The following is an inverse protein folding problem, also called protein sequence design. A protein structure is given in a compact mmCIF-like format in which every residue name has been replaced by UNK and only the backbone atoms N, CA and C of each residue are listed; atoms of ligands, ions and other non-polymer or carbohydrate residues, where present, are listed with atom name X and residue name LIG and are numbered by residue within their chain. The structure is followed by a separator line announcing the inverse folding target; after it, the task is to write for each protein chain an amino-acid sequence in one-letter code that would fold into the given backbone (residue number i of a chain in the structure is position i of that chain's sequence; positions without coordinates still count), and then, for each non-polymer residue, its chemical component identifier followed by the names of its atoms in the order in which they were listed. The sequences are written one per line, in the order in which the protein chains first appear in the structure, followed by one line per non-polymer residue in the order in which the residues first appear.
data_IF_073435252181
#
_entry.id   IF_073435252181
#
_cell.length_a   1.000
_cell.length_b   1.000
_cell.length_c   1.000
_cell.angle_alpha   90.00
_cell.angle_beta   90.00
_cell.angle_gamma   90.00
#
_symmetry.space_group_name_H-M   'P 1'
#
loop_
_entity.id
_entity.type
_entity.pdbx_description
1 polymer ?
#
# COMPACT_ATOMS: atom_id res chain seq x y z
N UNK A 1 9.62 -15.31 -8.06
CA UNK A 1 8.57 -15.75 -8.66
C UNK A 1 7.08 -15.28 -7.73
N UNK A 2 6.71 -13.92 -8.99
CA UNK A 2 5.75 -13.58 -8.97
C UNK A 2 4.69 -14.91 -9.12
N UNK A 3 3.93 -14.91 -7.88
CA UNK A 3 2.48 -16.10 -7.46
C UNK A 3 1.61 -15.09 -8.53
N UNK A 4 1.61 -16.14 -9.48
CA UNK A 4 0.69 -16.05 -9.74
C UNK A 4 -0.70 -15.80 -9.62
N UNK A 5 -1.69 -14.48 -9.11
CA UNK A 5 -2.93 -14.66 -8.61
C UNK A 5 -4.30 -14.83 -9.50
N UNK A 6 -3.47 -14.79 -10.55
CA UNK A 6 -4.95 -14.80 -12.04
C UNK A 6 -5.91 -16.26 -11.40
N UNK A 7 -7.25 -15.96 -11.58
CA UNK A 7 -7.86 -16.75 -11.41
C UNK A 7 -8.54 -17.93 -10.24
N UNK A 8 -7.84 -17.06 -9.13
CA UNK A 8 -8.13 -17.34 -7.92
C UNK A 8 -9.15 -16.60 -7.01
N UNK A 9 -10.05 -17.45 -6.23
CA UNK A 9 -11.14 -16.23 -5.78
C UNK A 9 -10.21 -15.43 -4.63
N UNK A 10 -10.84 -14.39 -4.53
CA UNK A 10 -10.79 -12.90 -3.65
C UNK A 10 -10.31 -13.56 -2.58
N UNK A 11 -10.69 -14.18 -1.70
CA UNK A 11 -10.91 -14.75 -0.35
C UNK A 11 -9.58 -15.77 -0.60
N UNK A 12 -8.78 -16.53 -1.02
CA UNK A 12 -7.86 -16.91 -1.45
C UNK A 12 -6.66 -15.63 -1.69
N UNK A 13 -6.78 -14.73 -2.78
CA UNK A 13 -5.85 -14.12 -2.52
C UNK A 13 -5.75 -13.42 -1.09
N UNK A 14 -6.36 -12.65 -0.61
CA UNK A 14 -6.15 -12.18 0.52
C UNK A 14 -5.19 -13.13 1.90
N UNK A 15 -5.35 -14.80 1.49
CA UNK A 15 -4.76 -15.44 2.55
C UNK A 15 -3.00 -15.41 1.98
N UNK A 16 -2.83 -15.49 0.04
CA UNK A 16 -1.99 -16.32 0.21
C UNK A 16 -0.75 -14.84 -1.04
N UNK A 17 -1.49 -14.10 -1.00
CA UNK A 17 -0.76 -12.62 -1.85
C UNK A 17 0.25 -11.76 -0.89
N UNK A 18 1.26 -11.39 -0.84
CA UNK A 18 2.41 -10.95 0.29
C UNK A 18 3.14 -11.69 0.67
N UNK A 19 3.30 -12.92 0.56
CA UNK A 19 3.60 -14.22 1.43
C UNK A 19 4.91 -14.72 1.01
N UNK A 20 5.55 -15.24 1.83
CA UNK A 20 6.95 -15.45 1.54
C UNK A 20 7.33 -16.53 0.36
N UNK A 21 8.17 -16.58 -0.10
CA UNK A 21 8.25 -17.93 -1.01
C UNK A 21 8.18 -19.26 -0.28
N UNK A 22 7.66 -20.13 -0.54
CA UNK A 22 7.45 -21.45 -0.27
C UNK A 22 8.60 -22.57 -0.29
N UNK A 23 9.98 -22.22 0.08
CA UNK A 23 10.56 -22.99 0.41
C UNK A 23 11.37 -23.53 1.73
N UNK A 24 11.69 -24.46 1.66
CA UNK A 24 12.26 -25.25 3.45
C UNK A 24 12.89 -24.19 3.76
N UNK A 25 12.75 -23.75 5.51
CA UNK A 25 12.72 -23.11 6.38
C UNK A 25 12.42 -21.78 6.24
N UNK A 26 11.71 -21.25 5.32
CA UNK A 26 11.48 -19.85 5.25
C UNK A 26 9.78 -19.81 5.91
N UNK A 27 9.67 -18.74 6.19
CA UNK A 27 8.40 -18.09 7.29
C UNK A 27 7.07 -18.55 6.82
N UNK A 28 5.99 -18.68 7.10
CA UNK A 28 4.51 -18.44 7.10
C UNK A 28 3.86 -17.12 6.62
N UNK A 29 4.24 -16.47 6.99
CA UNK A 29 4.16 -14.79 7.39
C UNK A 29 5.06 -14.24 6.83
N UNK A 30 4.66 -13.02 6.27
CA UNK A 30 5.94 -11.90 6.04
C UNK A 30 6.72 -11.65 7.49
N UNK A 31 8.02 -11.49 7.52
CA UNK A 31 8.43 -11.09 8.52
C UNK A 31 8.22 -9.48 9.31
N UNK A 32 8.49 -9.26 10.67
CA UNK A 32 8.28 -7.75 10.76
C UNK A 32 9.47 -7.33 11.10
N UNK A 33 9.99 -6.51 10.04
CA UNK A 33 10.62 -5.55 9.55
C UNK A 33 10.43 -4.25 10.59
N UNK A 34 11.43 -4.08 11.67
CA UNK A 34 11.41 -3.32 12.76
C UNK A 34 12.89 -2.01 12.35
N UNK A 35 13.28 -2.29 11.79
CA UNK A 35 14.42 -1.20 10.94
C UNK A 35 14.20 -0.10 10.08
N UNK A 36 14.45 0.79 10.55
CA UNK A 36 14.40 2.85 10.09
C UNK A 36 15.55 2.52 8.70
N UNK A 37 16.64 2.40 8.76
CA UNK A 37 17.79 1.97 7.80
C UNK A 37 18.59 0.61 7.22
N UNK A 38 18.57 0.44 6.12
CA UNK A 38 19.13 -0.66 5.47
C UNK A 38 20.25 -0.88 4.83
N UNK A 39 21.42 -1.80 4.50
CA UNK A 39 22.87 -1.36 3.83
C UNK A 39 22.44 -0.86 2.88
N UNK A 40 23.42 0.09 2.38
CA UNK A 40 23.54 0.38 1.25
C UNK A 40 23.16 -0.51 0.11
N UNK A 41 23.32 0.15 -1.08
CA UNK A 41 22.85 -0.51 -2.57
C UNK A 41 21.49 -1.34 -2.56
N UNK A 42 20.89 -1.52 -1.40
CA UNK A 42 19.64 -2.79 -1.46
C UNK A 42 18.63 -1.87 -2.33
N UNK A 43 17.39 -3.00 -2.34
CA UNK A 43 16.37 -3.30 -2.92
C UNK A 43 15.52 -1.18 -1.98
N UNK A 44 15.97 -1.36 -1.08
CA UNK A 44 15.61 -0.33 0.21
C UNK A 44 16.29 -0.08 0.91
N UNK A 45 16.44 1.40 1.18
CA UNK A 45 17.59 1.87 1.93
C UNK A 45 17.34 2.53 3.00
N UNK A 46 15.84 2.71 3.24
CA UNK A 46 15.49 3.82 4.48
C UNK A 46 14.04 3.50 4.67
N UNK A 47 13.17 2.61 5.59
CA UNK A 47 12.02 2.25 5.75
C UNK A 47 10.72 3.06 5.53
N UNK A 48 10.98 4.65 5.30
CA UNK A 48 9.67 5.47 4.61
C UNK A 48 9.69 5.55 3.35
N UNK A 49 10.89 4.75 2.39
CA UNK A 49 10.72 4.74 0.90
C UNK A 49 10.15 3.40 0.71
N UNK A 50 10.29 2.44 1.86
CA UNK A 50 10.32 1.46 1.34
C UNK A 50 9.99 0.37 2.95
N UNK A 51 9.50 -1.13 3.09
CA UNK A 51 9.42 -2.25 4.25
C UNK A 51 8.94 -2.87 3.92
N UNK A 52 10.06 -4.49 4.48
CA UNK A 52 9.45 -5.52 3.57
C UNK A 52 8.17 -6.31 4.38
N UNK A 53 7.55 -5.59 5.43
CA UNK A 53 6.52 -5.71 6.44
C UNK A 53 5.21 -4.95 5.46
N UNK A 54 5.58 -3.64 5.39
CA UNK A 54 5.08 -2.69 4.12
C UNK A 54 4.35 -3.65 3.50
N UNK A 55 5.47 -3.91 2.46
CA UNK A 55 5.56 -4.42 0.91
C UNK A 55 4.65 -5.51 0.67
N UNK A 56 4.61 -6.46 1.70
CA UNK A 56 3.37 -7.46 1.51
C UNK A 56 2.13 -7.30 1.62
N UNK A 57 2.08 -6.30 2.54
CA UNK A 57 0.78 -5.76 2.64
C UNK A 57 0.59 -4.85 1.06
N UNK A 58 1.24 -4.28 0.69
CA UNK A 58 0.97 -3.53 -0.60
C UNK A 58 0.41 -4.26 -1.83
N UNK A 59 1.46 -5.04 -1.64
CA UNK A 59 0.99 -6.53 -3.05
C UNK A 59 -0.35 -7.32 -2.83
N UNK A 60 -0.31 -7.53 -1.34
CA UNK A 60 -1.97 -8.19 -1.29
C UNK A 60 -2.78 -7.07 -1.75
N UNK A 61 -2.56 -6.03 -0.90
CA UNK A 61 -4.01 -5.48 -1.66
C UNK A 61 -4.00 -4.87 -3.06
N UNK A 62 -2.82 -4.73 -3.72
CA UNK A 62 -3.03 -4.26 -4.76
C UNK A 62 -4.03 -5.51 -5.79
N UNK A 63 -3.21 -6.82 -5.38
CA UNK A 63 -3.74 -7.98 -5.88
C UNK A 63 -4.78 -8.35 -5.55
N UNK A 64 -5.67 -7.72 -4.42
CA UNK A 64 -7.32 -7.41 -4.47
C UNK A 64 -8.33 -6.43 -5.08
N UNK A 65 -7.11 -5.32 -5.21
CA UNK A 65 -8.34 -4.18 -5.79
C UNK A 65 -7.43 -4.47 -7.46
N UNK A 66 -6.77 -5.24 -8.34
CA UNK A 66 -6.40 -5.51 -9.33
C UNK A 66 -5.48 -4.53 -9.99
N UNK A 67 -4.54 -3.67 -8.92
CA UNK A 67 -3.35 -2.81 -9.58
C UNK A 67 -2.55 -2.33 -7.84
N UNK A 68 -1.56 -1.16 -8.17
CA UNK A 68 -0.74 -1.15 -7.12
C UNK A 68 -1.50 -0.14 -6.10
N UNK A 69 -1.03 -1.05 -4.36
CA UNK A 69 -1.24 -0.43 -3.67
C UNK A 69 -0.29 0.61 -2.60
N UNK A 70 0.10 1.52 -2.51
CA UNK A 70 0.74 2.30 -1.17
C UNK A 70 0.17 2.45 0.19
N UNK A 71 0.54 2.03 1.16
CA UNK A 71 0.33 2.07 2.35
C UNK A 71 0.66 3.56 3.39
N UNK A 72 -0.36 4.33 3.89
CA UNK A 72 -0.20 5.27 4.56
C UNK A 72 -0.27 5.11 6.19
N UNK A 73 -0.17 6.19 7.08
CA UNK A 73 -0.19 6.17 8.78
C UNK A 73 -1.66 6.18 8.78
N UNK A 74 -2.27 6.59 7.87
CA UNK A 74 -3.94 6.67 8.30
C UNK A 74 -4.71 7.03 6.91
N UNK A 75 -5.90 6.98 6.68
CA UNK A 75 -7.14 6.80 5.43
C UNK A 75 -6.50 8.47 5.30
N UNK A 76 -6.80 9.45 6.15
CA UNK A 76 -6.36 10.47 5.93
C UNK A 76 -4.93 10.79 4.99
N UNK A 77 -4.11 10.62 5.83
CA UNK A 77 -2.50 10.42 4.64
C UNK A 77 -2.88 9.87 3.61
N UNK A 78 -3.40 8.71 3.25
CA UNK A 78 -3.50 8.59 2.07
C UNK A 78 -4.71 9.62 1.17
N UNK A 79 -5.77 10.33 1.61
CA UNK A 79 -6.39 11.03 0.77
C UNK A 79 -5.67 12.35 0.42
N UNK A 80 -4.70 13.26 1.50
CA UNK A 80 -3.97 14.21 1.45
C UNK A 80 -3.05 13.57 0.48
N UNK A 81 -1.92 12.68 0.43
CA UNK A 81 -1.23 12.16 -0.35
C UNK A 81 -1.74 12.34 -2.05
N UNK A 82 -3.26 11.40 -1.70
CA UNK A 82 -3.94 11.45 -3.52
C UNK A 82 -4.51 13.18 -3.99
N UNK A 83 -4.59 13.72 -3.07
CA UNK A 83 -5.09 15.14 -3.17
C UNK A 83 -3.93 15.99 -4.02
N UNK A 84 -2.66 15.62 -2.89
CA UNK A 84 -1.36 16.48 -3.40
C UNK A 84 -0.95 16.62 -4.71
N UNK A 85 -1.60 15.18 -5.66
CA UNK A 85 -1.20 15.42 -6.88
C UNK A 85 -2.24 16.17 -7.99
N UNK A 86 -2.96 16.84 -7.65
CA UNK A 86 -3.66 18.28 -8.43
C UNK A 86 -2.81 19.64 -8.12
N UNK A 87 -2.36 19.85 -9.28
CA UNK A 87 -1.58 21.50 -9.21
C UNK A 87 -2.54 22.30 -8.82
N UNK A 88 -1.76 23.48 -8.41
CA UNK A 88 -2.43 24.33 -7.79
C UNK A 88 -3.57 24.67 -8.84
N UNK A 89 -5.26 25.63 -8.68
CA UNK A 89 -5.89 25.91 -9.51
C UNK A 89 -6.60 24.58 -10.62
N UNK A 90 -6.27 24.00 -9.80
CA UNK A 90 -7.12 22.37 -10.79
C UNK A 90 -8.23 22.34 -10.28
N UNK A 91 -9.58 21.96 -10.50
CA UNK A 91 -10.80 21.63 -10.03
C UNK A 91 -10.66 20.56 -9.76
N UNK A 92 -11.35 20.52 -8.55
CA UNK A 92 -11.64 18.91 -8.01
C UNK A 92 -13.32 18.29 -7.92
N UNK A 93 -14.12 17.44 -8.59
CA UNK A 93 -14.87 17.25 -8.05
C UNK A 93 -15.11 16.10 -7.30
N UNK A 94 -15.69 16.01 -6.32
CA UNK A 94 -16.29 15.32 -5.49
C UNK A 94 -17.84 14.80 -4.60
N UNK A 95 -18.01 14.17 -4.21
CA UNK A 95 -19.60 13.86 -3.58
C UNK A 95 -19.75 14.08 -2.81
N UNK A 96 -21.05 14.86 -3.30
CA UNK A 96 -21.97 15.62 -1.86
C UNK A 96 -22.00 14.63 -0.56
N UNK A 97 -21.49 13.69 -0.43
CA UNK A 97 -21.71 12.90 0.76
C UNK A 97 -20.43 12.04 0.87
N UNK A 98 -19.64 12.39 1.27
CA UNK A 98 -17.91 11.89 2.02
C UNK A 98 -18.11 11.80 3.35
N UNK A 99 -16.72 10.90 3.47
CA UNK A 99 -16.90 11.10 5.11
C UNK A 99 -16.01 12.58 5.33
N UNK A 100 -16.22 13.05 6.58
CA UNK A 100 -16.37 14.69 6.95
C UNK A 100 -15.20 14.96 7.28
N UNK A 101 -13.93 14.35 7.06
CA UNK A 101 -12.92 14.53 7.04
C UNK A 101 -12.18 14.96 5.96
N UNK A 102 -12.85 13.66 4.67
CA UNK A 102 -12.41 14.16 3.37
C UNK A 102 -13.31 15.97 2.86
N UNK A 103 -14.17 15.84 3.40
CA UNK A 103 -14.83 17.30 2.89
C UNK A 103 -14.11 18.70 3.84
N UNK A 104 -13.60 18.54 5.38
CA UNK A 104 -12.53 19.29 5.55
C UNK A 104 -11.73 19.31 5.29
N UNK A 105 -11.01 18.63 4.52
CA UNK A 105 -9.67 18.54 3.50
C UNK A 105 -9.98 19.25 2.35
N UNK A 106 -11.08 19.06 1.79
CA UNK A 106 -11.41 19.87 0.09
C UNK A 106 -11.85 21.26 0.27
N UNK A 107 -12.28 21.79 1.11
CA UNK A 107 -12.59 23.05 1.36
C UNK A 107 -11.25 23.77 2.03
N UNK A 108 -10.31 23.39 2.35
CA UNK A 108 -9.01 23.75 2.74
C UNK A 108 -7.56 23.76 1.59
N UNK A 109 -7.88 23.54 0.32
CA UNK A 109 -7.53 23.38 -0.70
C UNK A 109 -7.23 24.61 -1.79
#
# INVERSE_FOLDING_TARGET
MDVDHEGLAPASILVAAGRQPRVPGAGLNAPLELSSTYIADGPVNYARAGNPTWSAFEEALGALEGGSALVFASGMAAIAAALSLASEGSVIVAPIHAYSGTGLILESL
#
